data_IF_502548666033
#
_entry.id   IF_502548666033
#
_cell.length_a   1.000
_cell.length_b   1.000
_cell.length_c   1.000
_cell.angle_alpha   90.00
_cell.angle_beta   90.00
_cell.angle_gamma   90.00
#
_symmetry.space_group_name_H-M   'P 1'
#
loop_
_entity.id
_entity.type
_entity.pdbx_description
1 polymer ?
#
# COMPACT_ATOMS: atom_id res chain seq x y z
N UNK A 1 -29.56 -18.88 18.37
CA UNK A 1 -28.72 -18.21 19.02
C UNK A 1 -28.44 -16.75 19.19
N UNK A 2 -28.61 -15.85 19.58
CA UNK A 2 -28.49 -14.69 19.19
C UNK A 2 -26.86 -14.37 19.79
N UNK A 3 -26.13 -13.98 19.04
CA UNK A 3 -24.63 -13.60 19.81
C UNK A 3 -25.05 -12.38 20.30
N UNK A 4 -24.25 -12.12 21.19
CA UNK A 4 -24.10 -10.97 22.10
C UNK A 4 -23.73 -9.85 21.20
N UNK A 5 -24.66 -8.47 20.73
CA UNK A 5 -23.92 -7.03 20.45
C UNK A 5 -23.20 -6.47 21.55
N UNK A 6 -22.17 -6.36 20.96
CA UNK A 6 -20.69 -5.69 21.57
C UNK A 6 -20.66 -4.32 20.84
N UNK A 7 -20.84 -3.17 21.55
CA UNK A 7 -21.11 -1.90 21.02
C UNK A 7 -19.63 -1.30 21.34
N UNK A 8 -18.76 -0.94 20.62
CA UNK A 8 -17.35 0.00 21.15
C UNK A 8 -18.26 1.61 21.12
N UNK A 9 -16.93 2.09 22.33
CA UNK A 9 -17.75 3.51 22.00
C UNK A 9 -16.10 4.32 22.75
N UNK A 10 -15.89 5.37 22.35
CA UNK A 10 -14.57 6.02 22.56
C UNK A 10 -14.93 6.64 23.57
N UNK A 11 -13.80 6.67 24.62
CA UNK A 11 -13.70 7.42 26.32
C UNK A 11 -14.26 8.52 26.42
N UNK A 12 -14.64 9.67 24.87
CA UNK A 12 -15.20 10.44 25.29
C UNK A 12 -16.83 10.36 25.32
N UNK A 13 -17.26 9.33 24.54
CA UNK A 13 -18.29 8.72 24.30
C UNK A 13 -19.29 8.11 25.61
N UNK A 14 -17.96 7.82 26.52
CA UNK A 14 -18.69 6.80 28.01
C UNK A 14 -18.75 8.17 28.81
N UNK A 15 -18.17 9.54 28.55
CA UNK A 15 -18.38 10.67 29.31
C UNK A 15 -19.52 11.27 28.99
N UNK A 16 -20.07 11.40 27.95
CA UNK A 16 -20.59 12.08 27.08
C UNK A 16 -21.87 11.67 27.22
N UNK A 17 -22.12 10.19 26.75
CA UNK A 17 -23.47 9.72 27.33
C UNK A 17 -23.82 9.33 28.66
N UNK A 18 -24.92 10.06 29.22
CA UNK A 18 -25.30 9.83 30.80
C UNK A 18 -25.45 8.54 30.73
N UNK A 19 -26.09 7.46 30.47
CA UNK A 19 -26.23 6.51 30.63
C UNK A 19 -25.65 5.23 30.85
N UNK A 20 -24.15 5.35 30.17
CA UNK A 20 -22.55 5.40 30.43
C UNK A 20 -21.93 5.45 31.34
N UNK A 21 -22.57 7.00 31.13
CA UNK A 21 -21.61 7.55 32.70
C UNK A 21 -21.71 7.42 34.12
N UNK A 22 -23.02 7.32 34.16
CA UNK A 22 -24.06 6.54 35.15
C UNK A 22 -23.50 4.93 35.50
N UNK A 23 -23.76 4.59 34.76
CA UNK A 23 -23.32 3.04 34.63
C UNK A 23 -21.64 2.64 35.01
N UNK A 24 -20.82 3.55 34.39
CA UNK A 24 -19.23 3.85 34.69
C UNK A 24 -19.09 4.02 36.37
N UNK A 25 -20.30 4.90 37.17
CA UNK A 25 -19.91 5.65 38.47
C UNK A 25 -20.40 4.17 39.26
N UNK A 26 -21.33 3.50 38.93
CA UNK A 26 -22.16 2.56 39.59
C UNK A 26 -21.33 1.23 39.48
N UNK A 27 -20.20 0.77 38.57
CA UNK A 27 -18.99 -0.36 38.63
C UNK A 27 -18.10 0.36 39.11
N UNK A 28 -17.78 1.53 39.48
CA UNK A 28 -16.51 2.12 40.02
C UNK A 28 -15.24 2.08 39.35
N UNK A 29 -15.47 2.17 37.30
CA UNK A 29 -14.73 2.30 37.00
C UNK A 29 -14.39 3.58 35.94
N UNK A 30 -13.21 4.20 36.22
CA UNK A 30 -12.49 5.37 35.89
C UNK A 30 -11.78 5.33 34.81
N UNK A 31 -12.13 5.98 33.53
CA UNK A 31 -12.00 5.92 32.24
C UNK A 31 -10.66 7.03 32.54
N UNK A 32 -9.47 6.62 32.27
CA UNK A 32 -8.03 7.70 31.96
C UNK A 32 -8.26 8.55 30.58
N UNK A 33 -8.47 9.99 31.46
CA UNK A 33 -8.70 10.62 29.91
C UNK A 33 -7.38 11.13 29.89
N UNK A 34 -6.49 11.11 28.70
CA UNK A 34 -4.93 11.93 28.95
C UNK A 34 -5.36 12.86 28.37
N UNK A 35 -4.36 13.71 28.50
CA UNK A 35 -4.34 15.10 28.26
C UNK A 35 -4.03 15.07 26.87
N UNK A 36 -4.64 16.13 25.96
CA UNK A 36 -4.40 16.70 24.55
C UNK A 36 -2.86 16.54 24.06
N UNK A 37 -2.70 15.94 22.78
CA UNK A 37 -1.35 15.92 22.68
C UNK A 37 -0.53 16.87 21.89
N UNK A 38 0.72 17.26 22.53
CA UNK A 38 1.67 18.52 22.16
C UNK A 38 1.64 18.27 20.90
N UNK A 39 1.46 19.40 20.20
CA UNK A 39 2.68 19.43 18.59
C UNK A 39 4.30 20.14 18.88
N UNK A 40 5.10 19.01 17.98
CA UNK A 40 6.15 18.87 18.39
C UNK A 40 7.08 19.13 17.23
N UNK A 41 7.15 20.21 16.72
CA UNK A 41 8.12 20.63 15.19
C UNK A 41 9.63 20.55 15.24
N UNK A 42 9.90 19.81 14.43
CA UNK A 42 11.69 19.63 14.24
C UNK A 42 12.38 20.31 13.04
N UNK A 43 13.29 20.68 12.73
CA UNK A 43 13.96 20.97 11.61
C UNK A 43 14.57 20.17 11.29
N UNK A 44 14.13 20.07 9.82
CA UNK A 44 14.92 19.77 8.10
C UNK A 44 16.03 19.68 7.79
N UNK A 45 16.49 20.82 8.51
CA UNK A 45 17.87 21.68 8.09
C UNK A 45 18.31 21.33 6.63
N UNK A 46 19.56 20.56 6.46
CA UNK A 46 19.75 20.41 4.82
C UNK A 46 19.02 19.41 3.89
N UNK A 47 18.19 18.86 4.69
CA UNK A 47 17.20 17.59 3.91
C UNK A 47 16.17 18.24 3.33
N UNK A 48 15.56 19.38 3.55
CA UNK A 48 14.81 19.86 3.50
C UNK A 48 13.92 19.72 2.31
N UNK A 49 14.71 20.15 1.48
CA UNK A 49 14.35 20.24 -0.10
C UNK A 49 14.61 18.72 -0.90
N UNK A 50 15.37 17.72 -0.47
CA UNK A 50 15.10 16.12 -0.77
C UNK A 50 13.94 15.68 0.19
N UNK A 51 13.81 16.13 1.38
CA UNK A 51 12.14 15.95 1.60
C UNK A 51 11.27 16.89 0.73
N UNK A 52 11.08 17.60 0.23
CA UNK A 52 10.28 18.47 -0.74
C UNK A 52 10.17 17.61 -1.44
N UNK A 53 11.06 17.89 -2.74
CA UNK A 53 11.22 16.39 -3.79
C UNK A 53 10.08 15.04 -3.67
N UNK A 54 10.84 15.27 -2.40
CA UNK A 54 10.59 13.01 -2.34
C UNK A 54 9.32 13.15 -2.27
N UNK A 55 8.07 14.75 -1.37
CA UNK A 55 6.86 14.28 -1.38
C UNK A 55 6.08 14.36 -2.84
N UNK A 56 6.97 15.44 -3.26
CA UNK A 56 6.55 15.48 -5.19
C UNK A 56 6.42 14.35 -5.75
N UNK A 57 7.23 13.48 -5.73
CA UNK A 57 7.57 12.43 -6.61
C UNK A 57 6.75 11.20 -6.18
N UNK A 58 6.22 11.10 -4.80
CA UNK A 58 5.07 10.18 -3.87
C UNK A 58 4.28 10.16 -4.09
N UNK A 59 3.79 12.04 -3.92
CA UNK A 59 2.16 12.21 -4.21
C UNK A 59 1.92 13.73 -4.37
N UNK A 60 1.95 14.08 -5.57
CA UNK A 60 1.71 15.11 -6.21
C UNK A 60 0.75 15.68 -6.01
N UNK A 61 0.48 17.38 -5.74
CA UNK A 61 -0.67 17.93 -6.03
C UNK A 61 -1.42 17.41 -7.45
N UNK A 62 -2.92 17.76 -7.50
CA UNK A 62 -3.72 17.71 -9.13
C UNK A 62 -2.99 18.82 -9.26
N UNK A 63 -2.75 19.98 -9.04
CA UNK A 63 -2.26 21.16 -9.54
C UNK A 63 -1.17 21.00 -9.72
N UNK A 64 -0.33 20.28 -9.20
CA UNK A 64 1.15 20.03 -10.13
C UNK A 64 1.18 18.95 -11.16
N UNK A 65 0.34 17.79 -11.37
CA UNK A 65 0.04 17.18 -12.45
C UNK A 65 -0.48 17.92 -13.59
N UNK A 66 -1.21 18.70 -13.18
CA UNK A 66 -1.94 20.08 -14.58
C UNK A 66 -0.69 20.33 -14.74
N UNK A 67 -0.36 20.93 -13.71
CA UNK A 67 1.26 21.65 -14.19
C UNK A 67 2.12 21.37 -15.29
N UNK A 68 2.25 20.19 -14.98
CA UNK A 68 3.27 19.70 -15.60
C UNK A 68 2.76 18.45 -16.58
N UNK A 69 1.41 18.36 -17.24
CA UNK A 69 0.93 17.32 -17.49
C UNK A 69 1.19 17.19 -19.29
N UNK A 70 2.28 18.49 -19.82
CA UNK A 70 3.11 18.49 -20.98
C UNK A 70 4.15 18.22 -20.68
N UNK A 71 4.89 18.18 -19.62
CA UNK A 71 6.75 18.05 -19.33
C UNK A 71 6.46 16.28 -19.42
N UNK A 72 7.15 15.83 -20.23
CA UNK A 72 7.63 14.72 -20.56
C UNK A 72 8.44 13.91 -19.87
N UNK A 73 9.15 15.11 -18.76
CA UNK A 73 10.35 14.44 -17.56
C UNK A 73 9.37 14.51 -16.41
N UNK A 74 8.26 15.22 -16.32
CA UNK A 74 7.96 14.91 -15.03
C UNK A 74 7.13 13.45 -14.38
N UNK A 75 7.74 13.10 -13.40
CA UNK A 75 7.29 11.62 -13.23
C UNK A 75 6.67 11.72 -11.80
N UNK A 76 6.12 10.98 -11.69
CA UNK A 76 5.52 10.73 -9.60
C UNK A 76 5.29 9.01 -9.81
N UNK A 77 5.18 8.46 -8.53
CA UNK A 77 4.46 7.60 -7.90
C UNK A 77 3.49 7.33 -8.92
N UNK A 78 2.68 6.31 -9.89
CA UNK A 78 1.37 6.14 -10.13
C UNK A 78 1.15 4.84 -9.39
N UNK A 79 1.88 4.26 -8.61
CA UNK A 79 1.18 2.76 -7.91
C UNK A 79 0.27 2.13 -8.83
N UNK A 80 1.11 1.67 -9.85
CA UNK A 80 0.38 1.16 -10.97
C UNK A 80 -0.28 -0.56 -10.63
N UNK A 81 0.76 -1.10 -9.95
CA UNK A 81 1.02 -2.42 -9.38
C UNK A 81 -0.82 -2.36 -8.62
N UNK A 82 -1.32 -1.68 -7.47
CA UNK A 82 -2.24 -1.85 -7.30
C UNK A 82 -3.54 -1.19 -7.68
N UNK A 83 -3.77 -0.49 -9.13
CA UNK A 83 -4.50 -0.19 -10.01
C UNK A 83 -4.76 -0.86 -11.61
N UNK A 84 -4.17 -1.99 -11.34
CA UNK A 84 -4.31 -2.96 -12.77
C UNK A 84 -5.34 -2.82 -13.40
N UNK A 85 -6.62 -2.22 -13.06
CA UNK A 85 -8.87 -1.97 -13.75
C UNK A 85 -7.99 -0.92 -14.82
N UNK A 86 -7.43 -0.01 -14.34
CA UNK A 86 -6.84 1.21 -14.82
C UNK A 86 -6.58 0.88 -16.20
N UNK A 87 -5.87 -0.21 -16.55
CA UNK A 87 -4.94 -0.74 -17.79
C UNK A 87 -5.77 -1.88 -18.38
N UNK A 88 -6.91 -2.18 -18.03
CA UNK A 88 -7.95 -2.65 -18.75
C UNK A 88 -8.06 -2.42 -20.50
N UNK A 89 -8.36 -3.30 -21.34
CA UNK A 89 -7.97 -2.69 -22.85
C UNK A 89 -9.21 -2.30 -23.28
N UNK A 90 -9.41 -1.28 -23.87
CA UNK A 90 -10.66 -0.57 -24.27
C UNK A 90 -11.61 -1.25 -25.26
N UNK A 91 -11.83 -2.62 -25.37
CA UNK A 91 -12.80 -3.52 -25.66
C UNK A 91 -13.93 -4.03 -24.86
N UNK A 92 -15.27 -3.89 -25.38
CA UNK A 92 -16.06 -4.20 -24.58
C UNK A 92 -16.38 -5.75 -24.53
N UNK A 93 -16.39 -6.08 -25.54
CA UNK A 93 -16.27 -8.05 -25.36
C UNK A 93 -15.39 -8.45 -24.50
N UNK A 94 -14.03 -8.14 -24.16
CA UNK A 94 -13.44 -8.75 -23.27
C UNK A 94 -13.41 -8.21 -21.67
N UNK A 95 -13.69 -6.78 -21.61
CA UNK A 95 -14.38 -6.30 -20.19
C UNK A 95 -15.64 -6.88 -19.74
N UNK A 96 -16.59 -7.74 -20.62
CA UNK A 96 -17.91 -8.07 -20.56
C UNK A 96 -17.11 -9.70 -19.95
N UNK A 97 -16.38 -10.35 -20.21
CA UNK A 97 -15.42 -11.56 -20.28
C UNK A 97 -14.97 -11.46 -18.96
N UNK A 98 -14.02 -11.09 -18.95
CA UNK A 98 -13.46 -10.21 -17.61
C UNK A 98 -14.43 -10.20 -16.19
N UNK A 99 -15.58 -9.38 -16.54
CA UNK A 99 -16.55 -8.83 -15.29
C UNK A 99 -16.84 -10.57 -15.37
N UNK A 100 -17.26 -11.10 -16.01
CA UNK A 100 -18.13 -12.53 -16.01
C UNK A 100 -17.26 -13.48 -15.44
N UNK A 101 -15.89 -13.67 -15.68
CA UNK A 101 -14.97 -14.58 -14.64
C UNK A 101 -14.97 -13.81 -13.45
N UNK A 102 -14.62 -12.44 -13.19
CA UNK A 102 -14.64 -12.16 -11.59
C UNK A 102 -15.88 -12.19 -10.87
N UNK A 103 -17.00 -12.38 -11.23
CA UNK A 103 -17.64 -12.63 -10.68
C UNK A 103 -18.07 -14.07 -10.21
N UNK A 104 -18.00 -15.29 -11.24
CA UNK A 104 -17.53 -16.55 -11.38
C UNK A 104 -16.43 -16.47 -10.60
N UNK A 105 -15.48 -16.29 -10.07
CA UNK A 105 -14.49 -16.82 -9.48
C UNK A 105 -14.46 -15.97 -8.13
N UNK A 106 -14.91 -14.72 -8.15
CA UNK A 106 -14.44 -14.27 -6.81
C UNK A 106 -15.80 -13.15 -6.22
N UNK A 107 -16.60 -13.73 -6.96
CA UNK A 107 -18.19 -13.53 -6.70
C UNK A 107 -18.00 -11.72 -6.45
N UNK A 108 -17.38 -11.01 -7.46
CA UNK A 108 -17.60 -9.69 -7.25
C UNK A 108 -16.75 -8.61 -8.88
N UNK A 109 -17.72 -8.04 -9.24
CA UNK A 109 -17.48 -7.68 -10.50
C UNK A 109 -16.07 -6.25 -10.38
N UNK A 110 -16.05 -6.10 -11.68
CA UNK A 110 -15.00 -5.47 -12.23
C UNK A 110 -15.12 -3.81 -11.91
N UNK A 111 -16.85 -3.32 -11.45
CA UNK A 111 -16.47 -1.75 -10.94
C UNK A 111 -15.94 -2.03 -9.78
N UNK A 112 -16.81 -3.09 -8.92
CA UNK A 112 -16.15 -3.23 -7.90
C UNK A 112 -14.87 -3.45 -7.26
N UNK A 113 -14.36 -4.07 -7.83
CA UNK A 113 -12.86 -3.99 -8.14
C UNK A 113 -11.86 -2.89 -8.21
N UNK A 114 -12.26 -1.81 -9.63
CA UNK A 114 -12.09 -0.74 -10.00
C UNK A 114 -11.91 0.31 -8.76
N UNK A 115 -13.10 0.11 -8.10
CA UNK A 115 -13.03 1.29 -6.50
C UNK A 115 -12.22 0.82 -5.74
N UNK A 116 -12.40 -0.50 -5.28
CA UNK A 116 -10.98 -0.87 -4.13
C UNK A 116 -9.82 -0.74 -4.58
N UNK A 117 -8.98 -0.86 -5.96
CA UNK A 117 -8.12 -0.58 -6.16
C UNK A 117 -7.84 0.70 -6.64
N UNK A 118 -8.65 1.57 -6.47
CA UNK A 118 -8.13 2.97 -6.55
C UNK A 118 -7.96 3.35 -4.83
N UNK A 119 -8.86 3.39 -4.15
CA UNK A 119 -8.67 3.33 -2.80
C UNK A 119 -7.15 2.75 -1.94
N UNK A 120 -6.72 1.66 -2.41
CA UNK A 120 -6.03 1.03 -2.12
C UNK A 120 -4.31 1.82 -2.63
N UNK A 121 -4.38 1.97 -3.96
CA UNK A 121 -3.25 3.14 -4.89
C UNK A 121 -3.20 4.57 -4.01
N UNK A 122 -4.27 5.35 -3.23
CA UNK A 122 -4.30 5.84 -2.83
C UNK A 122 -3.71 5.88 -1.02
N UNK A 123 -3.84 4.97 -0.27
CA UNK A 123 -3.14 4.78 0.31
C UNK A 123 -1.75 4.25 0.39
N UNK A 124 -1.40 3.37 -0.46
CA UNK A 124 -0.37 3.19 -0.57
C UNK A 124 0.90 4.64 -0.27
N UNK A 125 0.10 5.63 -1.61
CA UNK A 125 0.95 7.00 -1.24
C UNK A 125 0.98 7.56 -0.09
N UNK A 126 -0.03 7.50 0.85
CA UNK A 126 -0.23 8.47 1.88
C UNK A 126 0.50 7.69 2.79
N UNK A 127 0.84 5.80 3.24
CA UNK A 127 1.42 4.79 3.87
C UNK A 127 3.28 5.78 3.73
N UNK A 128 3.15 5.65 2.53
CA UNK A 128 5.08 5.96 2.06
C UNK A 128 5.21 7.48 3.04
N UNK A 129 4.41 8.36 2.59
CA UNK A 129 3.84 9.77 2.94
C UNK A 129 4.41 9.69 4.68
N UNK A 130 2.96 8.50 5.47
CA UNK A 130 3.22 8.49 6.73
C UNK A 130 4.44 7.63 7.67
N UNK A 131 5.05 7.20 6.81
CA UNK A 131 5.79 6.10 7.43
C UNK A 131 7.60 7.06 7.36
N UNK A 132 7.06 7.94 6.48
CA UNK A 132 8.77 8.85 5.91
C UNK A 132 8.49 10.15 7.20
N UNK A 133 7.05 10.44 7.58
CA UNK A 133 6.96 11.06 8.73
C UNK A 133 7.06 10.77 10.45
N UNK A 134 6.94 9.48 9.97
CA UNK A 134 7.09 8.48 11.35
C UNK A 134 8.80 8.44 11.73
N UNK A 135 9.55 7.70 10.88
CA UNK A 135 11.05 7.85 10.82
C UNK A 135 12.11 7.64 9.37
N UNK A 136 13.04 7.77 9.36
CA UNK A 136 14.02 7.37 8.28
C UNK A 136 14.18 6.42 8.32
N UNK A 137 14.44 5.64 9.08
CA UNK A 137 14.45 3.93 9.20
C UNK A 137 12.84 3.19 8.94
N UNK A 138 11.36 3.78 9.27
CA UNK A 138 10.67 3.49 8.56
C UNK A 138 10.47 3.51 7.32
N UNK A 139 10.30 4.94 6.44
CA UNK A 139 10.47 4.65 5.71
C UNK A 139 11.30 4.16 4.38
N UNK A 140 12.52 4.11 4.90
CA UNK A 140 13.58 3.18 4.61
C UNK A 140 13.43 1.44 4.29
N UNK A 141 12.45 1.15 5.30
CA UNK A 141 12.04 -0.25 5.58
C UNK A 141 10.70 -0.27 4.41
N UNK A 142 9.91 0.93 4.43
CA UNK A 142 8.54 1.06 3.17
C UNK A 142 8.79 1.48 1.46
N UNK A 143 9.92 1.61 2.04
CA UNK A 143 10.60 1.59 0.39
C UNK A 143 10.86 0.01 -0.10
N UNK A 144 11.81 -0.29 0.40
CA UNK A 144 12.37 -1.83 0.34
C UNK A 144 11.33 -2.64 0.18
N UNK A 145 10.25 -2.72 0.89
CA UNK A 145 8.74 -3.54 1.25
C UNK A 145 8.10 -3.35 -0.69
N UNK A 146 7.95 -1.96 -0.83
CA UNK A 146 7.53 -1.51 -2.55
C UNK A 146 8.34 -2.21 -3.57
N UNK A 147 9.68 -1.71 -3.36
CA UNK A 147 10.43 -2.24 -4.28
C UNK A 147 10.38 -3.55 -4.63
N UNK A 148 10.52 -4.46 -3.23
CA UNK A 148 10.33 -5.97 -3.86
C UNK A 148 9.37 -6.25 -4.22
N UNK A 149 8.23 -5.60 -3.77
CA UNK A 149 6.55 -5.82 -4.08
C UNK A 149 6.21 -5.30 -5.74
N UNK A 150 7.09 -4.88 -6.26
CA UNK A 150 7.07 -4.25 -7.45
C UNK A 150 8.34 -5.21 -8.37
N UNK A 151 9.08 -5.45 -8.09
CA UNK A 151 9.97 -6.86 -8.72
C UNK A 151 9.15 -8.23 -8.65
N UNK A 152 8.35 -8.08 -7.71
CA UNK A 152 7.49 -10.01 -7.40
C UNK A 152 6.48 -9.70 -8.47
N UNK A 153 5.77 -8.61 -8.88
CA UNK A 153 4.58 -8.88 -9.93
C UNK A 153 5.66 -8.45 -11.23
N UNK A 154 6.53 -7.78 -11.76
CA UNK A 154 7.68 -8.18 -12.81
C UNK A 154 7.18 -9.54 -12.73
N UNK A 155 8.03 -10.32 -11.98
CA UNK A 155 8.84 -11.70 -11.87
C UNK A 155 7.29 -12.75 -12.65
N UNK A 156 6.03 -12.57 -11.68
CA UNK A 156 4.87 -13.14 -11.85
C UNK A 156 4.19 -12.94 -13.13
N UNK A 157 4.47 -11.45 -13.95
CA UNK A 157 3.66 -11.67 -15.06
C UNK A 157 5.05 -12.38 -16.54
N UNK A 158 6.34 -12.19 -15.74
CA UNK A 158 7.09 -12.89 -17.03
C UNK A 158 6.60 -14.67 -17.30
N UNK A 159 6.57 -15.07 -15.66
CA UNK A 159 6.25 -16.31 -15.72
C UNK A 159 4.95 -16.86 -16.22
N UNK A 160 3.88 -15.98 -15.59
CA UNK A 160 2.49 -16.78 -15.69
C UNK A 160 1.83 -15.79 -16.88
N UNK A 161 2.31 -14.93 -17.24
CA UNK A 161 1.31 -14.20 -18.36
C UNK A 161 0.22 -13.64 -17.54
N UNK A 162 -0.11 -13.62 -15.72
CA UNK A 162 -0.74 -12.68 -15.42
C UNK A 162 -0.55 -11.85 -14.38
N UNK A 163 -1.80 -11.01 -14.45
CA UNK A 163 -1.58 -9.61 -12.79
C UNK A 163 -2.40 -10.50 -11.57
N UNK A 164 -1.29 -10.84 -10.70
CA UNK A 164 -1.80 -11.26 -9.20
C UNK A 164 -2.54 -10.19 -8.77
N UNK A 165 -3.73 -10.22 -8.10
CA UNK A 165 -4.13 -9.28 -6.80
C UNK A 165 -4.91 -10.18 -6.08
N UNK A 166 -4.49 -9.78 -5.08
CA UNK A 166 -4.21 -10.83 -3.26
C UNK A 166 -5.13 -9.30 -2.63
N UNK A 167 -6.36 -9.53 -1.95
CA UNK A 167 -7.19 -8.94 -0.99
C UNK A 167 -6.60 -8.68 0.17
N UNK A 168 -5.88 -9.98 0.88
CA UNK A 168 -5.27 -9.39 1.99
C UNK A 168 -3.82 -10.32 1.94
N UNK A 169 -2.38 -9.58 2.66
CA UNK A 169 -1.07 -9.88 2.67
C UNK A 169 -0.01 -9.68 1.95
N UNK A 170 0.63 -10.24 1.90
CA UNK A 170 1.97 -9.73 1.09
C UNK A 170 1.69 -10.51 -0.26
N UNK A 171 2.05 -10.33 -1.07
CA UNK A 171 1.82 -11.34 -2.73
C UNK A 171 3.21 -11.96 -2.49
N UNK A 172 3.06 -13.61 -2.22
CA UNK A 172 3.85 -14.53 -2.03
C UNK A 172 4.92 -14.32 -3.53
N UNK A 173 6.04 -14.75 -3.31
CA UNK A 173 6.76 -14.79 -4.90
C UNK A 173 6.26 -15.84 -5.66
N UNK A 174 6.95 -15.38 -6.73
CA UNK A 174 6.02 -16.69 -7.65
C UNK A 174 7.02 -17.84 -7.90
N UNK A 175 8.15 -17.60 -7.43
CA UNK A 175 8.80 -18.77 -7.21
C UNK A 175 8.55 -19.67 -6.40
N UNK A 176 8.16 -19.45 -5.00
CA UNK A 176 7.42 -19.96 -3.71
C UNK A 176 6.28 -21.36 -4.22
N UNK A 177 6.21 -20.93 -5.57
CA UNK A 177 4.94 -22.02 -6.45
C UNK A 177 5.61 -23.03 -7.23
N UNK A 178 7.04 -23.13 -7.35
CA UNK A 178 7.81 -23.73 -8.20
C UNK A 178 9.13 -24.24 -7.04
N UNK A 179 9.16 -24.25 -6.01
CA UNK A 179 10.88 -24.51 -5.62
C UNK A 179 10.71 -26.05 -5.13
N UNK A 180 9.87 -27.18 -5.51
CA UNK A 180 9.67 -28.42 -5.26
C UNK A 180 10.64 -29.08 -6.59
N UNK A 181 11.15 -29.77 -6.15
CA UNK A 181 11.81 -30.65 -7.18
C UNK A 181 11.46 -32.05 -7.77
N UNK A 182 10.19 -32.35 -7.36
CA UNK A 182 9.51 -33.75 -7.41
C UNK A 182 8.13 -33.69 -8.39
N UNK A 183 7.98 -34.46 -9.44
CA UNK A 183 7.48 -35.25 -10.56
C UNK A 183 6.03 -35.01 -10.72
N UNK A 184 5.71 -34.51 -9.41
CA UNK A 184 4.10 -34.78 -9.45
C UNK A 184 3.39 -32.86 -9.18
N UNK A 185 4.57 -32.00 -9.34
CA UNK A 185 4.36 -30.46 -9.39
C UNK A 185 3.07 -29.86 -9.55
N UNK A 186 2.17 -30.24 -10.11
CA UNK A 186 0.30 -30.10 -10.50
C UNK A 186 -0.57 -30.29 -9.81
N UNK A 187 -0.52 -31.20 -8.88
CA UNK A 187 -1.74 -30.88 -8.01
C UNK A 187 -0.90 -30.54 -6.70
N UNK A 188 0.55 -30.24 -6.24
CA UNK A 188 0.99 -29.42 -5.20
C UNK A 188 0.27 -27.30 -5.19
N UNK A 189 0.73 -27.56 -6.52
CA UNK A 189 0.68 -26.00 -7.22
C UNK A 189 -0.67 -25.56 -6.97
N UNK A 190 -1.52 -26.48 -7.28
CA UNK A 190 -3.19 -25.93 -7.71
C UNK A 190 -3.54 -26.01 -6.15
N UNK A 191 -3.20 -26.96 -5.30
CA UNK A 191 -3.86 -26.75 -3.90
C UNK A 191 -3.25 -25.60 -2.83
N UNK A 192 -1.94 -24.94 -3.39
CA UNK A 192 -1.26 -23.80 -3.03
C UNK A 192 -2.32 -22.52 -3.44
N UNK A 193 -2.42 -23.00 -4.82
CA UNK A 193 -3.43 -21.60 -5.38
C UNK A 193 -4.50 -21.25 -4.89
N UNK A 194 -5.65 -22.77 -5.25
CA UNK A 194 -7.01 -22.72 -4.32
C UNK A 194 -6.75 -22.07 -2.50
N UNK A 195 -5.76 -22.80 -2.04
CA UNK A 195 -5.77 -21.44 -0.69
C UNK A 195 -5.11 -20.82 -0.62
N UNK A 196 -4.79 -20.46 -1.55
CA UNK A 196 -4.68 -18.77 -1.64
C UNK A 196 -5.86 -17.87 -2.01
N UNK A 197 -6.58 -18.58 -2.99
CA UNK A 197 -7.68 -17.92 -3.81
C UNK A 197 -8.92 -17.84 -2.53
N UNK A 198 -9.17 -18.96 -1.65
CA UNK A 198 -9.90 -18.86 -0.29
C UNK A 198 -9.69 -17.15 0.26
N UNK A 199 -8.23 -17.27 0.22
CA UNK A 199 -7.96 -15.47 1.44
C UNK A 199 -8.27 -14.62 0.49
N UNK A 200 -8.56 -15.06 -1.26
CA UNK A 200 -8.90 -13.75 -2.00
C UNK A 200 -7.64 -13.03 -2.94
N UNK A 201 -6.65 -14.50 -3.54
CA UNK A 201 -5.98 -14.03 -4.18
C UNK A 201 -6.70 -14.50 -5.63
N UNK A 202 -6.56 -13.42 -6.55
CA UNK A 202 -7.16 -14.00 -7.42
C UNK A 202 -5.52 -13.45 -8.85
N UNK A 203 -5.88 -13.68 -10.16
CA UNK A 203 -5.45 -13.99 -11.85
C UNK A 203 -6.12 -12.98 -12.21
N UNK A 204 -5.53 -11.98 -13.17
CA UNK A 204 -6.07 -11.10 -14.16
C UNK A 204 -5.19 -11.70 -15.20
N UNK A 205 -5.97 -12.29 -16.38
CA UNK A 205 -5.19 -12.39 -17.57
C UNK A 205 -4.58 -11.57 -18.00
N UNK A 206 -3.62 -11.31 -19.50
CA UNK A 206 -2.95 -10.01 -19.73
C UNK A 206 -3.51 -9.82 -20.62
N UNK A 207 -3.95 -10.95 -21.52
CA UNK A 207 -5.12 -10.37 -22.56
C UNK A 207 -6.42 -9.47 -22.25
N UNK A 208 -6.53 -9.28 -21.16
CA UNK A 208 -7.33 -8.11 -20.67
C UNK A 208 -6.85 -6.45 -20.31
N UNK A 209 -5.41 -6.50 -20.12
CA UNK A 209 -4.90 -6.05 -20.15
C UNK A 209 -3.86 -5.07 -21.24
N UNK A 210 -4.03 -3.77 -21.18
CA UNK A 210 -2.81 -2.96 -22.15
C UNK A 210 -1.72 -3.39 -21.75
N UNK A 211 -1.01 -4.40 -22.20
CA UNK A 211 0.40 -4.49 -21.97
C UNK A 211 1.90 -3.97 -21.88
N UNK A 212 1.96 -3.21 -23.07
CA UNK A 212 2.93 -2.43 -23.03
C UNK A 212 3.01 -1.07 -22.29
N UNK A 213 1.90 -0.23 -22.31
CA UNK A 213 1.35 0.69 -21.11
C UNK A 213 1.72 0.26 -19.20
N UNK A 214 1.05 -0.90 -19.14
CA UNK A 214 0.91 -1.68 -17.73
C UNK A 214 2.38 -2.15 -17.57
N UNK A 215 3.22 -2.77 -18.29
CA UNK A 215 4.63 -2.86 -18.03
C UNK A 215 5.70 -1.64 -18.14
N UNK A 216 5.31 -0.34 -18.93
CA UNK A 216 6.05 0.73 -18.62
C UNK A 216 5.92 1.67 -17.50
N UNK A 217 4.98 1.55 -17.29
CA UNK A 217 4.02 2.13 -16.12
C UNK A 217 4.54 1.19 -15.07
N UNK A 218 4.57 0.08 -14.81
CA UNK A 218 5.46 -0.31 -13.38
C UNK A 218 7.19 -0.21 -13.18
N UNK A 219 7.62 -0.64 -14.51
CA UNK A 219 9.04 0.06 -14.54
C UNK A 219 9.19 0.96 -13.57
N UNK A 220 8.19 2.21 -14.39
CA UNK A 220 8.88 3.54 -14.44
C UNK A 220 8.75 3.97 -12.78
N UNK A 221 7.68 3.22 -12.14
CA UNK A 221 7.19 3.50 -10.86
C UNK A 221 8.39 2.50 -10.01
N UNK A 222 9.07 1.47 -10.50
CA UNK A 222 9.93 1.02 -9.65
C UNK A 222 11.11 1.89 -9.58
N UNK A 223 11.27 2.04 -10.84
CA UNK A 223 12.90 2.69 -10.88
C UNK A 223 12.76 4.36 -10.00
N UNK A 224 11.56 4.72 -10.32
CA UNK A 224 11.56 5.95 -9.35
C UNK A 224 11.49 5.58 -7.38
N UNK A 225 11.40 4.64 -7.07
CA UNK A 225 11.39 4.07 -5.90
C UNK A 225 12.37 3.75 -5.52
N UNK A 226 13.76 3.16 -6.56
CA UNK A 226 14.87 2.74 -6.44
C UNK A 226 15.64 3.95 -6.77
N UNK A 227 15.22 5.00 -7.12
CA UNK A 227 15.89 6.69 -7.39
C UNK A 227 15.85 6.65 -6.07
N UNK A 228 14.56 7.17 -4.97
CA UNK A 228 14.39 7.76 -4.27
C UNK A 228 15.35 7.37 -2.88
N UNK A 229 15.40 5.77 -3.02
CA UNK A 229 15.84 5.26 -1.96
C UNK A 229 17.58 5.32 -2.05
N UNK A 230 17.80 5.29 -3.59
CA UNK A 230 19.56 6.10 -3.47
C UNK A 230 19.61 7.19 -3.53
N UNK A 231 18.63 8.15 -3.51
CA UNK A 231 19.18 9.65 -3.07
C UNK A 231 19.60 9.37 -1.43
N UNK A 232 18.14 8.88 -0.52
CA UNK A 232 18.01 8.95 0.59
C UNK A 232 18.94 7.97 1.17
N UNK A 233 19.23 7.31 0.88
CA UNK A 233 20.53 6.16 1.65
C UNK A 233 21.57 5.60 0.94
N UNK A 234 21.97 6.18 -0.16
CA UNK A 234 23.00 5.69 -0.93
C UNK A 234 23.36 3.98 -1.65
N UNK A 235 24.07 3.49 -2.21
CA UNK A 235 23.30 2.63 -3.08
C UNK A 235 23.86 1.56 -2.12
N UNK A 236 24.64 1.52 -1.26
CA UNK A 236 24.36 0.74 0.39
C UNK A 236 23.33 1.12 1.10
N UNK A 237 22.69 0.64 1.37
CA UNK A 237 21.26 1.28 1.97
C UNK A 237 21.57 1.32 4.00
N UNK A 238 22.32 2.81 3.92
CA UNK A 238 22.45 3.21 5.79
C UNK A 238 21.88 4.55 5.19
N UNK A 239 21.12 4.59 6.87
CA UNK A 239 20.71 5.87 7.40
C UNK A 239 21.61 7.01 7.95
N UNK A 240 21.80 7.92 7.06
CA UNK A 240 22.86 8.82 7.36
C UNK A 240 22.40 9.79 7.80
N UNK A 241 21.24 10.14 8.25
CA UNK A 241 20.79 11.52 9.16
C UNK A 241 19.28 11.10 9.38
N UNK A 242 18.74 11.53 11.00
CA UNK A 242 17.33 11.50 11.08
C UNK A 242 17.43 12.13 12.24
N UNK A 243 16.88 13.49 11.53
CA UNK A 243 17.14 15.18 12.42
C UNK A 243 15.60 14.97 13.12
N UNK A 244 14.32 14.41 12.94
CA UNK A 244 13.41 13.77 14.02
C UNK A 244 13.96 12.92 15.38
N UNK A 245 14.45 12.05 14.79
CA UNK A 245 15.20 11.58 16.35
C UNK A 245 15.99 12.20 17.05
N UNK A 246 16.86 12.96 16.25
CA UNK A 246 17.83 14.04 17.17
C UNK A 246 16.80 15.07 17.57
N UNK A 247 16.33 15.37 17.46
CA UNK A 247 15.53 16.47 18.16
C UNK A 247 14.66 15.61 19.60
N UNK A 248 13.58 14.78 18.87
CA UNK A 248 13.60 13.63 19.98
C UNK A 248 14.39 13.36 21.31
N UNK A 249 15.77 13.14 20.68
CA UNK A 249 16.78 13.09 21.74
C UNK A 249 16.86 13.95 22.91
N UNK A 250 16.99 15.40 22.17
CA UNK A 250 17.27 16.44 23.07
C UNK A 250 16.33 16.74 24.02
N UNK A 251 14.86 16.48 23.47
CA UNK A 251 13.57 16.76 24.15
C UNK A 251 13.63 15.38 25.50
N UNK A 252 13.94 14.36 25.41
CA UNK A 252 14.40 13.00 26.33
C UNK A 252 15.34 14.07 27.38
N UNK A 253 16.25 14.59 26.89
CA UNK A 253 17.25 15.11 28.38
C UNK A 253 17.04 16.33 28.65
N UNK A 254 16.09 16.47 28.58
CA UNK A 254 15.34 17.85 29.16
C UNK A 254 14.00 17.07 30.33
N UNK A 255 13.26 16.14 30.17
CA UNK A 255 12.60 15.36 30.86
C UNK A 255 13.67 14.94 32.11
#
# INVERSE_FOLDING_TARGET
>A
MISPLVVRRSRLDLEDIPEYREDLKRQHIYPTIPEAPIELGYNLNEVKDLYLRTLDLISPSDEDKEKHKADPAFRYFKASRYKPTEYIVPNENLRKELDKELNEKMGTGLYMLAGRQGVVSDFMRRLLVRRFESSVAAFRESLKMMIDSFERIQAWIEKRDKVPVYKRGILPDVEDFYETSDDDLTEEITAMFEKYQDRGFFEIDMKYIQREKFMADIQSDLQLLKDIRTEWFGEEPQIQFDYKLDAFRKLLKKL
#
